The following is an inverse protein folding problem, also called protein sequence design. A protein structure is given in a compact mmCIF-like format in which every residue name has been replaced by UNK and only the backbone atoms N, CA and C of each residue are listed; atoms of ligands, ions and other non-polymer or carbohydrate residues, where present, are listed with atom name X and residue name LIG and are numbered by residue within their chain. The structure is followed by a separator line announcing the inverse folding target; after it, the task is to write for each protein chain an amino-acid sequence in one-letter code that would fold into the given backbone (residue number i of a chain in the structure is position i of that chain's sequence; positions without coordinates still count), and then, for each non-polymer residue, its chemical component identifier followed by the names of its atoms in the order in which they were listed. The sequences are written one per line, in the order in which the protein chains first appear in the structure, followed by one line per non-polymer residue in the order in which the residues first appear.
data_IF_761910228549
#
_entry.id   IF_761910228549
#
_cell.length_a   1.000
_cell.length_b   1.000
_cell.length_c   1.000
_cell.angle_alpha   90.00
_cell.angle_beta   90.00
_cell.angle_gamma   90.00
#
_symmetry.space_group_name_H-M   'P 1'
#
loop_
_entity.id
_entity.type
_entity.pdbx_description
1 polymer ?
#
# COMPACT_ATOMS: atom_id res chain seq x y z
N UNK A 1 19.84 -8.33 -16.88
CA UNK A 1 18.81 -7.32 -16.12
C UNK A 1 18.89 -6.41 -16.31
N UNK A 2 18.92 -5.59 -17.03
CA UNK A 2 19.26 -3.98 -16.50
C UNK A 2 17.91 -3.26 -15.71
N UNK A 3 18.61 -3.22 -14.29
CA UNK A 3 17.53 -2.52 -13.45
C UNK A 3 17.86 -0.89 -13.86
N UNK A 4 17.02 -0.11 -14.69
CA UNK A 4 17.43 1.32 -14.90
C UNK A 4 17.50 1.91 -14.07
N UNK A 5 18.24 2.64 -13.57
CA UNK A 5 18.46 3.78 -12.60
C UNK A 5 17.64 5.12 -12.09
N UNK A 6 16.11 4.81 -13.03
CA UNK A 6 14.53 5.11 -12.39
C UNK A 6 13.93 5.09 -11.10
N UNK A 7 14.63 5.97 -10.25
CA UNK A 7 14.00 5.57 -8.89
C UNK A 7 12.68 5.33 -8.89
N UNK A 8 12.28 4.40 -8.55
CA UNK A 8 10.97 3.25 -8.19
C UNK A 8 10.10 4.04 -7.53
N UNK A 9 9.06 4.73 -7.98
CA UNK A 9 8.41 6.06 -7.14
C UNK A 9 7.03 5.58 -7.40
N UNK A 10 5.86 5.52 -6.91
CA UNK A 10 4.26 5.20 -6.60
C UNK A 10 4.63 6.57 -7.27
N UNK A 11 3.23 6.60 -8.18
CA UNK A 11 2.98 7.91 -9.10
C UNK A 11 1.27 7.84 -8.77
N UNK A 12 0.53 6.79 -8.55
CA UNK A 12 -0.51 6.82 -8.55
C UNK A 12 -0.89 5.70 -7.32
N UNK A 13 -1.30 6.03 -6.21
CA UNK A 13 -1.82 4.70 -5.70
C UNK A 13 -3.44 3.77 -5.67
N UNK A 14 -3.68 2.91 -5.68
CA UNK A 14 -4.72 2.08 -5.53
C UNK A 14 -5.77 1.43 -4.94
N UNK A 15 -6.14 0.24 -4.82
CA UNK A 15 -6.29 -1.12 -3.79
C UNK A 15 -5.43 -1.89 -3.40
N UNK A 16 -5.59 -2.41 -1.69
CA UNK A 16 -5.00 -3.10 -1.66
C UNK A 16 -6.32 -4.05 -0.94
N UNK A 17 -6.30 -5.22 -1.38
CA UNK A 17 -7.25 -6.21 -0.46
C UNK A 17 -7.02 -7.35 0.13
N UNK A 18 -6.88 -7.33 1.54
CA UNK A 18 -6.17 -8.44 2.06
C UNK A 18 -7.55 -9.82 1.68
N UNK A 19 -7.34 -11.00 2.02
CA UNK A 19 -8.33 -11.99 2.23
C UNK A 19 -7.75 -12.70 2.93
N UNK A 20 -8.46 -13.73 3.20
CA UNK A 20 -7.81 -15.59 3.51
C UNK A 20 -7.07 -16.48 2.55
N UNK A 21 -7.83 -15.74 0.98
CA UNK A 21 -6.76 -16.18 -0.03
C UNK A 21 -5.55 -15.64 -0.44
N UNK A 22 -5.08 -14.57 -0.11
CA UNK A 22 -3.97 -14.12 -0.08
C UNK A 22 -4.54 -12.38 -0.64
N UNK A 23 -3.30 -11.28 -0.91
CA UNK A 23 -3.34 -10.09 -1.25
C UNK A 23 -3.34 -9.37 -2.71
N UNK A 24 -4.76 -9.00 -3.11
CA UNK A 24 -4.56 -8.39 -4.22
C UNK A 24 -4.84 -6.79 -4.49
N UNK A 25 -4.07 -6.57 -5.39
CA UNK A 25 -3.50 -5.08 -5.83
C UNK A 25 -3.86 -4.23 -6.91
N UNK A 26 -4.58 -3.44 -7.05
CA UNK A 26 -5.27 -3.01 -8.11
C UNK A 26 -5.26 -1.80 -8.30
N UNK A 27 -4.79 -1.07 -9.35
CA UNK A 27 -4.94 0.48 -9.98
C UNK A 27 -3.96 1.32 -8.98
N UNK A 28 -2.86 0.76 -8.79
CA UNK A 28 -1.09 1.04 -7.87
C UNK A 28 -0.59 1.58 -10.21
N UNK A 29 -0.11 3.02 -9.80
CA UNK A 29 0.89 2.75 -10.86
C UNK A 29 2.10 3.08 -10.26
N UNK A 30 3.35 2.62 -10.66
CA UNK A 30 4.65 2.60 -10.02
C UNK A 30 5.48 3.09 -11.32
N UNK A 31 6.53 4.02 -11.24
CA UNK A 31 7.42 4.65 -11.80
C UNK A 31 8.83 3.47 -11.76
N UNK A 32 9.22 2.85 -13.17
CA UNK A 32 10.36 2.26 -13.15
C UNK A 32 10.21 0.93 -12.60
N UNK A 33 9.43 0.49 -12.61
CA UNK A 33 8.81 -0.68 -11.89
C UNK A 33 8.33 -1.54 -12.83
N UNK A 34 8.17 -2.89 -12.35
CA UNK A 34 7.72 -4.10 -13.54
C UNK A 34 6.32 -4.68 -12.08
N UNK A 35 5.57 -5.47 -12.55
CA UNK A 35 4.56 -6.20 -12.06
C UNK A 35 4.52 -6.38 -10.73
N UNK A 36 5.90 -7.08 -10.30
CA UNK A 36 6.38 -7.61 -9.26
C UNK A 36 6.76 -6.39 -8.37
N UNK A 37 7.25 -5.63 -8.72
CA UNK A 37 7.93 -4.09 -7.82
C UNK A 37 6.47 -3.43 -7.55
N UNK A 38 5.64 -3.31 -8.11
CA UNK A 38 4.27 -2.37 -8.16
C UNK A 38 3.61 -3.50 -6.86
N UNK A 39 3.50 -4.48 -6.71
CA UNK A 39 2.95 -5.49 -5.60
C UNK A 39 3.95 -5.22 -4.06
N UNK A 40 5.40 -5.37 -4.71
CA UNK A 40 5.83 -4.91 -3.13
C UNK A 40 5.64 -3.64 -2.51
N UNK A 41 5.60 -2.47 -3.23
CA UNK A 41 5.55 -1.38 -3.41
C UNK A 41 4.02 -0.86 -2.79
N UNK A 42 3.23 -1.30 -3.42
CA UNK A 42 1.55 -0.97 -2.77
C UNK A 42 1.53 -1.78 -1.86
N UNK A 43 2.19 -2.67 -0.95
CA UNK A 43 2.00 -3.53 -0.12
C UNK A 43 2.94 -2.96 1.17
N UNK A 44 3.73 -2.35 0.61
CA UNK A 44 4.51 -1.68 1.69
C UNK A 44 3.84 -0.50 2.34
N UNK A 45 3.45 0.60 0.62
CA UNK A 45 2.38 1.40 0.56
C UNK A 45 1.45 1.11 1.88
N UNK A 46 0.26 0.52 1.81
CA UNK A 46 -0.39 -0.08 2.72
C UNK A 46 -0.05 -0.21 4.32
N UNK A 47 0.61 -1.44 4.42
CA UNK A 47 1.13 -0.77 6.02
C UNK A 47 1.34 -0.05 6.25
N UNK A 48 1.90 1.02 6.07
CA UNK A 48 2.21 2.11 5.91
C UNK A 48 1.26 3.27 6.66
N UNK A 49 0.07 2.80 5.72
CA UNK A 49 -1.36 3.57 6.03
C UNK A 49 -1.99 2.93 7.23
N UNK A 50 -2.10 1.18 7.03
CA UNK A 50 -2.66 0.54 8.30
C UNK A 50 -2.29 1.07 9.58
N UNK A 51 -0.57 1.17 9.44
CA UNK A 51 0.39 1.45 10.94
C UNK A 51 -0.07 3.03 11.40
N UNK A 52 -0.25 3.70 10.05
CA UNK A 52 -0.53 5.32 10.65
C UNK A 52 -1.90 5.48 11.36
N UNK A 53 -2.76 4.91 10.79
CA UNK A 53 -4.45 4.75 11.11
C UNK A 53 -4.89 4.31 12.46
N UNK A 54 -3.81 2.96 12.61
CA UNK A 54 -4.00 2.02 13.82
C UNK A 54 -3.48 2.96 15.20
N UNK A 55 -2.13 3.85 15.00
CA UNK A 55 -1.72 4.45 16.00
C UNK A 55 -2.66 5.52 16.22
N UNK A 56 -3.43 6.34 15.29
CA UNK A 56 -4.57 7.28 15.46
C UNK A 56 -5.54 6.85 16.38
N UNK A 57 -6.00 5.41 16.26
CA UNK A 57 -6.84 4.91 17.05
C UNK A 57 -6.27 4.80 17.73
N UNK A 58 -5.45 4.14 17.74
CA UNK A 58 -4.90 4.31 19.86
C UNK A 58 -5.02 5.10 20.31
N UNK A 59 -4.32 6.45 19.92
CA UNK A 59 -4.25 7.68 20.49
C UNK A 59 -5.76 8.17 21.10
N UNK A 60 -6.63 7.78 20.04
CA UNK A 60 -8.15 8.32 20.81
C UNK A 60 -9.24 8.02 20.09
N UNK A 61 -10.71 7.27 20.73
CA UNK A 61 -11.57 6.80 20.21
C UNK A 61 -11.98 8.02 18.86
N UNK A 62 -12.30 7.15 17.33
CA UNK A 62 -12.22 7.99 16.28
C UNK A 62 -11.37 9.07 15.93
N UNK A 63 -10.39 8.45 16.63
CA UNK A 63 -8.57 9.48 15.70
C UNK A 63 -7.78 8.88 14.45
N UNK A 64 -8.66 7.27 14.08
CA UNK A 64 -8.06 7.03 12.65
C UNK A 64 -9.13 6.77 12.44
N UNK A 65 -8.84 6.75 10.85
CA UNK A 65 -9.99 5.46 9.87
C UNK A 65 -10.31 4.60 9.74
N UNK A 66 -10.76 4.06 11.00
CA UNK A 66 -10.73 2.43 10.68
C UNK A 66 -12.27 2.14 11.03
N UNK A 67 -13.35 1.40 10.37
CA UNK A 67 -14.39 1.04 10.67
C UNK A 67 -14.46 -0.41 10.86
N UNK A 68 -15.33 -1.08 11.94
CA UNK A 68 -15.85 -1.87 12.18
C UNK A 68 -16.90 -1.98 11.90
N UNK A 69 -17.90 -3.21 10.91
CA UNK A 69 -19.25 -3.57 10.57
C UNK A 69 -19.25 -4.79 11.70
#
# INVERSE_FOLDING_TARGET
MYCTDDEMKITKTGRVTITKDGISVEGFNVKGAMCRDVAVMAAAWAIGELQREMLKTIAKPGGGKIGVD
#
